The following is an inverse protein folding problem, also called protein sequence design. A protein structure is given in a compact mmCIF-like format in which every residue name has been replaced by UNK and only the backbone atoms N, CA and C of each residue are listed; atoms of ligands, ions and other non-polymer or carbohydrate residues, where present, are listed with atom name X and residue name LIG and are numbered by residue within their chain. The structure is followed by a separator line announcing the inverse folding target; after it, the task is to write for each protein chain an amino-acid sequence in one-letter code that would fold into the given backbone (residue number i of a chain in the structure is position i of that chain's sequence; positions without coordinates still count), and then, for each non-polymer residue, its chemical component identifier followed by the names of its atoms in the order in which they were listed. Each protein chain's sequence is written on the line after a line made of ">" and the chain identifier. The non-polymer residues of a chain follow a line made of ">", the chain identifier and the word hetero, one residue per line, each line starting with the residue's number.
data_IF_246377621938
#
_entry.id   IF_246377621938
#
_cell.length_a   1.000
_cell.length_b   1.000
_cell.length_c   1.000
_cell.angle_alpha   90.00
_cell.angle_beta   90.00
_cell.angle_gamma   90.00
#
_symmetry.space_group_name_H-M   'P 1'
#
loop_
_entity.id
_entity.type
_entity.pdbx_description
1 polymer ?
#
# COMPACT_ATOMS: atom_id res chain seq x y z
N UNK A 1 5.83 20.39 -23.82
CA UNK A 1 6.27 18.84 -22.88
C UNK A 1 5.11 18.53 -22.27
N UNK A 2 3.52 17.56 -22.85
CA UNK A 2 2.77 16.99 -21.62
C UNK A 2 3.39 16.02 -20.69
N UNK A 3 3.70 15.95 -19.97
CA UNK A 3 4.22 14.89 -18.65
C UNK A 3 3.36 13.90 -18.91
N UNK A 4 3.41 12.76 -19.22
CA UNK A 4 3.21 11.46 -19.20
C UNK A 4 2.92 10.77 -18.19
N UNK A 5 2.39 11.00 -17.03
CA UNK A 5 1.70 10.07 -16.09
C UNK A 5 0.52 10.82 -15.76
N UNK A 6 -0.53 10.25 -17.07
CA UNK A 6 -1.82 10.33 -17.02
C UNK A 6 -3.32 9.90 -16.09
N UNK A 7 -2.66 8.61 -15.19
CA UNK A 7 -2.95 8.27 -14.18
C UNK A 7 -2.53 7.19 -13.13
N UNK A 8 -2.23 7.20 -11.76
CA UNK A 8 -1.60 6.51 -11.05
C UNK A 8 -2.96 5.14 -10.39
N UNK A 9 -2.71 4.30 -10.96
CA UNK A 9 -3.39 3.11 -10.37
C UNK A 9 -2.85 1.81 -9.13
N UNK A 10 -3.39 1.54 -8.23
CA UNK A 10 -2.90 1.12 -7.24
C UNK A 10 -4.02 -0.38 -6.92
N UNK A 11 -3.40 -1.65 -6.30
CA UNK A 11 -4.12 -2.02 -5.42
C UNK A 11 -4.34 -1.77 -4.15
N UNK A 12 -5.55 -2.40 -3.52
CA UNK A 12 -6.09 -2.42 -2.28
C UNK A 12 -5.18 -3.79 -1.43
N UNK A 13 -5.07 -3.46 -0.34
CA UNK A 13 -5.51 -4.58 1.02
C UNK A 13 -6.65 -4.42 1.65
N UNK A 14 -7.02 -3.31 1.94
CA UNK A 14 -8.47 -3.60 2.64
C UNK A 14 -8.72 -1.92 2.09
N UNK A 15 -10.27 -1.78 1.51
CA UNK A 15 -11.51 -0.39 1.63
C UNK A 15 -12.50 -0.53 2.38
N UNK A 16 -12.47 0.89 3.46
CA UNK A 16 -13.10 1.15 4.29
C UNK A 16 -14.49 1.64 3.34
N UNK A 17 -15.69 1.57 3.82
CA UNK A 17 -17.09 1.98 3.61
C UNK A 17 -17.16 3.25 3.08
N UNK A 18 -16.02 3.96 3.63
CA UNK A 18 -16.15 5.07 2.89
C UNK A 18 -15.13 5.68 2.09
N UNK A 19 -14.76 4.57 1.39
CA UNK A 19 -13.75 4.56 0.29
C UNK A 19 -12.05 4.70 1.15
N UNK A 20 -11.87 5.20 2.39
CA UNK A 20 -10.54 5.24 2.82
C UNK A 20 -9.96 3.79 2.59
N UNK A 21 -8.74 3.63 2.15
CA UNK A 21 -7.89 2.39 1.37
C UNK A 21 -6.77 2.44 2.55
N UNK A 22 -6.61 0.82 2.86
CA UNK A 22 -5.22 0.75 3.27
C UNK A 22 -4.69 0.05 2.28
N UNK A 23 -3.17 0.31 1.89
CA UNK A 23 -2.22 -0.59 1.34
C UNK A 23 -0.27 -0.24 1.98
N UNK A 24 0.20 -0.62 0.59
CA UNK A 24 1.73 -0.62 0.97
C UNK A 24 2.03 1.06 1.20
N UNK A 25 2.55 1.47 2.08
CA UNK A 25 3.32 2.68 2.35
C UNK A 25 3.87 3.13 1.42
N UNK A 26 2.97 4.47 0.45
CA UNK A 26 3.60 5.18 -0.50
C UNK A 26 2.91 6.08 -1.43
N UNK A 27 1.23 5.91 -0.92
CA UNK A 27 0.25 6.12 -1.92
C UNK A 27 -0.05 7.30 -1.19
N UNK A 28 0.76 8.76 -1.71
CA UNK A 28 0.51 10.50 -1.40
C UNK A 28 -0.13 10.90 -2.87
N UNK A 29 -0.16 10.35 -3.40
CA UNK A 29 -0.82 11.21 -4.57
C UNK A 29 -2.45 10.23 -4.97
N UNK A 30 -3.00 11.34 -6.49
CA UNK A 30 -4.03 11.08 -6.62
C UNK A 30 -4.34 9.75 -7.41
N UNK A 31 -5.05 8.70 -7.13
CA UNK A 31 -5.18 7.59 -7.36
C UNK A 31 -6.23 6.97 -7.23
N UNK A 32 -6.58 5.80 -8.61
CA UNK A 32 -7.07 5.07 -8.54
C UNK A 32 -7.04 3.40 -8.04
N UNK A 33 -8.61 3.03 -7.15
CA UNK A 33 -7.99 2.03 -6.29
C UNK A 33 -8.69 0.93 -6.97
N UNK A 34 -8.01 -0.01 -7.41
CA UNK A 34 -8.23 -1.17 -8.30
C UNK A 34 -8.32 -2.95 -7.46
N UNK A 35 -9.03 -3.05 -7.04
CA UNK A 35 -9.61 -4.30 -6.21
C UNK A 35 -10.81 -5.02 -6.20
N UNK A 36 -10.62 -6.10 -5.88
CA UNK A 36 -11.72 -6.99 -6.05
C UNK A 36 -12.65 -6.42 -4.84
N UNK A 37 -13.94 -6.50 -4.88
CA UNK A 37 -15.14 -6.75 -4.04
C UNK A 37 -14.77 -7.09 -2.80
N UNK A 38 -14.06 -8.80 -2.25
CA UNK A 38 -13.57 -9.12 -1.14
C UNK A 38 -12.86 -8.26 -0.59
N UNK A 39 -12.27 -7.34 -0.95
CA UNK A 39 -11.55 -6.34 -0.16
C UNK A 39 -11.99 -5.32 0.06
N UNK A 40 -13.03 -4.95 -0.47
CA UNK A 40 -14.03 -3.79 0.60
C UNK A 40 -14.70 -4.40 1.09
N UNK A 41 -14.83 -3.67 2.90
CA UNK A 41 -14.99 -4.27 4.16
C UNK A 41 -16.01 -2.97 4.85
N UNK A 42 -17.77 -3.55 4.16
CA UNK A 42 -18.34 -2.27 4.67
C UNK A 42 -18.68 -2.08 6.07
N UNK A 43 -18.40 -3.04 6.89
CA UNK A 43 -18.26 -3.48 8.45
C UNK A 43 -16.95 -2.30 8.97
N UNK A 44 -16.52 -1.56 8.26
CA UNK A 44 -15.59 -0.82 8.89
C UNK A 44 -15.62 0.41 8.13
N UNK A 45 -16.19 1.28 9.35
CA UNK A 45 -17.16 3.15 8.79
C UNK A 45 -16.05 3.61 8.44
N UNK A 46 -14.54 3.65 8.27
CA UNK A 46 -13.92 4.74 7.87
C UNK A 46 -12.12 4.29 7.64
N UNK A 47 -11.56 4.72 7.02
CA UNK A 47 -10.15 4.76 7.16
C UNK A 47 -9.21 4.27 8.68
N UNK A 48 -9.72 5.65 9.25
CA UNK A 48 -9.04 5.43 10.81
C UNK A 48 -9.46 4.21 11.59
N UNK A 49 -10.25 3.47 11.01
CA UNK A 49 -10.86 2.35 12.31
C UNK A 49 -9.93 0.67 11.60
N UNK A 50 -9.55 0.95 10.37
CA UNK A 50 -7.99 -0.12 9.65
C UNK A 50 -7.18 0.23 10.61
N UNK A 51 -7.38 -1.47 11.66
CA UNK A 51 -6.34 -1.83 11.98
C UNK A 51 -4.88 -2.43 11.79
N UNK A 52 -3.35 -1.68 11.58
CA UNK A 52 -2.48 -1.10 10.70
C UNK A 52 -1.68 -2.34 11.36
N UNK A 53 -1.08 -3.63 10.97
CA UNK A 53 -0.30 -4.21 11.37
C UNK A 53 0.87 -3.63 10.90
N UNK A 54 1.84 -3.41 12.39
CA UNK A 54 3.07 -3.40 12.87
C UNK A 54 3.90 -4.58 12.88
N UNK A 55 5.23 -4.74 11.37
CA UNK A 55 5.81 -5.66 11.45
C UNK A 55 6.94 -5.51 12.42
N UNK A 56 7.87 -6.79 12.31
CA UNK A 56 9.07 -6.81 13.32
C UNK A 56 9.87 -5.33 12.73
N UNK A 57 10.78 -4.62 14.00
CA UNK A 57 11.52 -3.70 13.60
C UNK A 57 12.65 -4.46 12.82
N UNK A 58 13.08 -5.32 12.60
CA UNK A 58 14.89 -6.09 11.62
C UNK A 58 13.79 -5.79 10.22
N UNK A 59 13.05 -5.81 9.76
CA UNK A 59 12.25 -5.82 8.43
C UNK A 59 12.72 -4.32 8.18
N UNK A 60 12.84 -3.69 8.71
CA UNK A 60 13.33 -2.10 8.35
C UNK A 60 14.36 -1.66 8.65
N UNK A 61 14.97 -2.27 9.27
CA UNK A 61 16.85 -2.57 9.33
C UNK A 61 17.64 -3.28 8.59
N UNK A 62 17.08 -4.33 7.94
CA UNK A 62 17.61 -5.34 7.27
C UNK A 62 17.27 -5.18 5.61
N UNK A 63 18.20 -5.22 4.79
CA UNK A 63 18.37 -5.56 3.43
C UNK A 63 18.76 -7.09 3.28
N UNK A 64 18.04 -7.63 2.55
CA UNK A 64 17.90 -9.05 2.15
C UNK A 64 18.39 -9.05 0.82
N UNK A 65 19.69 -9.25 -0.13
CA UNK A 65 19.75 -8.97 -1.42
C UNK A 65 20.53 -9.96 -1.90
N UNK A 66 20.91 -10.42 -3.23
CA UNK A 66 21.82 -11.20 -3.82
C UNK A 66 23.49 -9.71 -4.20
N UNK A 67 24.44 -10.64 -3.98
CA UNK A 67 26.03 -9.64 -3.44
C UNK A 67 25.84 -9.25 -5.20
N UNK A 68 26.37 -8.37 -5.54
CA UNK A 68 26.75 -7.24 -6.66
C UNK A 68 28.30 -7.21 -6.12
N UNK A 69 29.44 -7.14 -7.29
CA UNK A 69 28.54 -8.12 -8.85
C UNK A 69 28.20 -9.70 -8.52
N UNK A 70 27.43 -10.13 -8.78
CA UNK A 70 26.50 -10.79 -8.84
C UNK A 70 27.64 -12.89 -8.51
N UNK A 71 28.11 -13.28 -7.56
CA UNK A 71 28.23 -14.26 -7.48
C UNK A 71 27.37 -15.34 -7.16
N UNK A 72 27.91 -16.52 -7.94
CA UNK A 72 27.29 -18.07 -7.95
C UNK A 72 27.64 -19.05 -6.75
N UNK A 73 26.98 -19.73 -5.99
CA UNK A 73 27.04 -20.66 -5.08
C UNK A 73 27.85 -21.70 -5.71
N UNK A 74 28.43 -22.79 -5.39
CA UNK A 74 28.66 -24.70 -6.12
C UNK A 74 27.49 -24.65 -6.68
N UNK A 75 26.16 -24.47 -6.19
CA UNK A 75 24.55 -25.26 -6.06
C UNK A 75 24.17 -24.60 -7.74
N UNK A 76 24.75 -23.46 -7.93
CA UNK A 76 24.32 -22.83 -9.24
C UNK A 76 23.18 -21.49 -8.52
N UNK A 77 23.43 -21.31 -7.05
CA UNK A 77 22.55 -20.14 -6.90
C UNK A 77 23.07 -18.62 -6.50
N UNK A 78 22.17 -17.52 -6.72
CA UNK A 78 22.91 -16.52 -6.42
C UNK A 78 23.28 -16.06 -5.32
N UNK A 79 24.05 -15.75 -4.94
CA UNK A 79 24.54 -15.41 -3.19
C UNK A 79 23.94 -14.44 -2.61
N UNK A 80 23.48 -14.42 -1.82
CA UNK A 80 23.12 -13.72 -0.92
C UNK A 80 23.45 -12.88 -0.06
N UNK A 81 23.20 -12.18 0.42
CA UNK A 81 23.70 -11.27 1.60
C UNK A 81 22.25 -10.56 2.51
N UNK A 82 22.57 -10.12 4.24
CA UNK A 82 21.53 -9.57 4.96
C UNK A 82 22.47 -8.59 5.79
N UNK A 83 22.30 -7.09 5.05
CA UNK A 83 22.96 -5.86 5.94
C UNK A 83 22.12 -5.51 6.64
N UNK A 84 22.61 -4.63 7.85
CA UNK A 84 22.30 -3.77 8.79
C UNK A 84 22.27 -2.17 7.42
N UNK A 85 20.95 -1.96 7.87
CA UNK A 85 21.56 -0.30 7.01
C UNK A 85 20.90 0.43 7.92
N UNK A 86 20.79 0.52 8.92
CA UNK A 86 20.72 1.56 10.16
C UNK A 86 21.63 1.87 11.12
N UNK A 87 22.13 2.82 11.59
CA UNK A 87 23.50 3.46 12.39
C UNK A 87 23.36 1.97 13.75
N UNK A 88 24.69 2.00 13.80
CA UNK A 88 25.22 1.35 15.03
C UNK A 88 24.60 1.74 16.51
N UNK A 89 24.33 1.13 17.28
CA UNK A 89 23.25 1.81 18.65
C UNK A 89 22.02 1.83 18.64
N UNK A 90 21.17 1.70 17.12
CA UNK A 90 20.12 2.07 17.15
C UNK A 90 19.41 0.71 17.55
N UNK A 91 18.46 0.65 18.48
CA UNK A 91 17.63 -0.11 19.15
C UNK A 91 16.60 -0.57 18.29
N UNK A 92 15.92 -1.61 18.02
CA UNK A 92 15.26 -2.02 16.92
C UNK A 92 13.45 -1.61 17.40
N UNK A 93 13.77 -1.33 19.25
CA UNK A 93 12.24 -1.19 19.70
C UNK A 93 12.15 0.39 19.22
N UNK A 94 12.93 1.41 19.02
CA UNK A 94 12.47 2.31 18.29
C UNK A 94 12.12 2.87 16.83
N UNK A 95 12.44 1.29 16.38
CA UNK A 95 12.07 1.62 14.62
C UNK A 95 10.54 1.67 14.42
N UNK A 96 9.67 2.46 14.16
CA UNK A 96 8.61 2.42 13.18
C UNK A 96 8.63 1.96 12.08
N UNK A 97 7.95 0.57 12.06
CA UNK A 97 7.82 0.25 11.21
C UNK A 97 5.92 -0.72 10.78
N UNK A 98 5.23 -0.01 10.44
CA UNK A 98 4.07 -0.03 9.72
C UNK A 98 3.84 -0.48 8.20
N UNK A 99 3.27 -1.74 8.07
CA UNK A 99 2.86 -2.51 6.94
C UNK A 99 2.23 -1.79 5.89
N UNK A 100 1.26 -1.00 6.04
CA UNK A 100 0.34 -0.40 5.18
C UNK A 100 0.34 1.17 5.94
N UNK A 101 -0.29 2.64 5.01
CA UNK A 101 -0.69 3.44 5.10
C UNK A 101 -2.23 3.73 5.02
N UNK A 102 -3.05 4.27 5.32
CA UNK A 102 -4.17 5.18 4.79
C UNK A 102 -4.04 5.65 3.73
N UNK A 103 -4.84 5.68 2.65
CA UNK A 103 -5.27 6.81 1.81
C UNK A 103 -6.66 7.25 1.78
N UNK A 104 -6.64 8.65 2.51
CA UNK A 104 -8.07 8.96 2.40
C UNK A 104 -8.97 9.27 1.55
N UNK A 105 -10.23 8.79 1.59
CA UNK A 105 -10.91 8.98 0.30
C UNK A 105 -10.90 10.42 -0.60
N UNK A 106 -10.86 11.15 -0.14
CA UNK A 106 -10.64 12.72 -0.98
C UNK A 106 -9.11 12.45 -1.75
N UNK A 107 -8.44 11.71 -1.59
CA UNK A 107 -6.87 11.33 -2.62
C UNK A 107 -7.38 9.92 -3.12
N UNK A 108 -8.62 9.86 -3.17
CA UNK A 108 -8.95 8.76 -4.47
C UNK A 108 -9.76 9.02 -5.68
N UNK A 109 -9.47 8.49 -6.90
CA UNK A 109 -10.28 9.33 -8.28
C UNK A 109 -11.38 8.44 -8.36
N UNK A 110 -11.15 7.20 -8.42
CA UNK A 110 -12.52 6.16 -8.46
C UNK A 110 -11.92 4.73 -7.90
N UNK A 111 -13.02 4.31 -7.41
CA UNK A 111 -12.47 3.03 -6.96
C UNK A 111 -13.16 1.87 -8.06
N UNK A 112 -12.64 1.02 -8.75
CA UNK A 112 -12.24 0.09 -9.95
C UNK A 112 -12.30 -1.32 -9.00
N UNK A 113 -13.36 -1.97 -9.56
CA UNK A 113 -14.23 -3.44 -8.88
C UNK A 113 -14.18 -4.31 -10.26
N UNK A 114 -14.24 -5.69 -10.17
CA UNK A 114 -15.08 -6.79 -10.85
C UNK A 114 -16.45 -6.01 -11.26
N UNK A 115 -17.28 -5.59 -10.54
CA UNK A 115 -18.80 -5.18 -10.91
C UNK A 115 -19.15 -2.98 -11.65
N UNK A 116 -18.01 -2.74 -11.64
CA UNK A 116 -17.71 -1.02 -12.56
C UNK A 116 -17.16 -0.23 -11.35
N UNK A 117 -17.13 0.82 -11.65
CA UNK A 117 -16.21 2.09 -11.26
C UNK A 117 -16.84 2.89 -10.45
N UNK A 118 -16.76 3.20 -9.25
CA UNK A 118 -17.65 4.51 -8.40
C UNK A 118 -16.32 4.98 -8.61
N UNK A 119 -16.99 6.80 -8.90
CA UNK A 119 -16.72 7.75 -9.22
C UNK A 119 -17.36 8.91 -7.83
N UNK A 120 -16.90 10.23 -7.51
CA UNK A 120 -17.87 10.60 -6.68
C UNK A 120 -18.15 11.80 -7.77
N UNK A 121 -19.96 12.21 -7.06
CA UNK A 121 -20.24 12.94 -7.64
C UNK A 121 -19.98 14.34 -7.59
N UNK A 122 -20.05 15.08 -8.29
CA UNK A 122 -19.36 16.71 -8.52
C UNK A 122 -19.87 17.44 -6.92
N UNK A 123 -18.82 17.77 -6.42
CA UNK A 123 -19.04 18.12 -5.02
C UNK A 123 -19.30 17.41 -3.62
N UNK A 124 -19.71 16.11 -4.38
CA UNK A 124 -19.80 15.21 -3.28
C UNK A 124 -18.15 14.60 -2.50
N UNK A 125 -17.86 14.72 -0.87
CA UNK A 125 -16.82 14.00 -0.45
C UNK A 125 -17.00 12.25 -0.26
N UNK A 126 -17.96 11.67 -0.55
CA UNK A 126 -18.33 10.16 -0.15
C UNK A 126 -18.43 9.43 -1.39
N UNK A 127 -18.04 8.40 -1.65
CA UNK A 127 -18.57 7.40 -2.45
C UNK A 127 -19.81 7.01 -2.25
N UNK A 128 -20.14 6.22 -3.37
CA UNK A 128 -21.67 5.43 -3.45
C UNK A 128 -21.26 4.07 -4.08
N UNK A 129 -21.04 3.13 -3.21
CA UNK A 129 -20.49 1.85 -3.77
C UNK A 129 -21.28 0.85 -3.80
N UNK A 130 -22.62 1.32 -3.74
CA UNK A 130 -23.95 0.30 -3.87
C UNK A 130 -23.90 -0.47 -5.24
N UNK A 131 -23.60 0.02 -6.37
CA UNK A 131 -23.60 -0.08 -7.17
C UNK A 131 -22.03 -0.91 -7.91
N UNK A 132 -21.19 -0.97 -7.15
CA UNK A 132 -19.64 -1.70 -7.02
C UNK A 132 -19.14 -2.90 -6.27
N UNK A 133 -20.40 -2.76 -5.40
CA UNK A 133 -19.72 -4.10 -3.83
C UNK A 133 -20.48 -4.85 -4.48
#
# INVERSE_FOLDING_TARGET
>A
MYDCSSATAVGADRDAKKADKANKPATTSPSLAVAPISTVNLDVPSGSHIPIEHRPPLEACLVRGAIYPTEITDQGEKKQAVVMVTPEGLKPEGVYNPSFDVTPADLISAIVTEKGVATRGKGQLVFDLSGVV
#
